data_IF_338756260617
#
_entry.id   IF_338756260617
#
_cell.length_a   1.000
_cell.length_b   1.000
_cell.length_c   1.000
_cell.angle_alpha   90.00
_cell.angle_beta   90.00
_cell.angle_gamma   90.00
#
_symmetry.space_group_name_H-M   'P 1'
#
loop_
_entity.id
_entity.type
_entity.pdbx_description
1 polymer ?
#
# COMPACT_ATOMS: atom_id res chain seq x y z
N UNK A 1 -7.92 -13.47 6.20
CA UNK A 1 -9.02 -12.69 5.21
C UNK A 1 -8.24 -12.27 4.03
N UNK A 2 -8.60 -13.07 2.96
CA UNK A 2 -8.29 -12.52 1.68
C UNK A 2 -8.66 -10.56 1.74
N UNK A 3 -7.74 -10.14 0.73
CA UNK A 3 -7.75 -8.61 0.67
C UNK A 3 -9.13 -8.75 -0.21
N UNK A 4 -9.94 -8.20 -0.41
CA UNK A 4 -11.34 -7.28 -0.88
C UNK A 4 -11.07 -6.27 -1.32
N UNK A 5 -11.78 -6.49 -2.62
CA UNK A 5 -11.74 -5.48 -3.46
C UNK A 5 -12.30 -4.16 -3.11
N UNK A 6 -13.39 -4.02 -2.82
CA UNK A 6 -13.72 -2.79 -2.17
C UNK A 6 -12.68 -1.96 -1.06
N UNK A 7 -12.15 -2.80 -0.39
CA UNK A 7 -11.13 -2.08 0.51
C UNK A 7 -10.04 -2.02 0.02
N UNK A 8 -9.55 -2.57 -0.66
CA UNK A 8 -8.28 -1.80 -1.69
C UNK A 8 -8.99 -0.78 -2.78
N UNK A 9 -9.81 -0.75 -3.06
CA UNK A 9 -10.49 0.14 -4.28
C UNK A 9 -10.35 1.57 -3.08
N UNK A 10 -11.44 1.10 -2.14
CA UNK A 10 -11.24 2.54 -0.87
C UNK A 10 -9.51 3.32 -0.57
N UNK A 11 -9.14 2.03 -0.26
CA UNK A 11 -7.37 2.58 0.15
C UNK A 11 -7.16 3.62 -1.22
N UNK A 12 -7.29 3.35 -2.80
CA UNK A 12 -6.76 3.70 -3.67
C UNK A 12 -7.10 5.51 -3.80
N UNK A 13 -9.20 5.14 -3.48
CA UNK A 13 -9.96 6.11 -3.33
C UNK A 13 -9.41 7.63 -2.13
N UNK A 14 -8.93 6.81 -1.01
CA UNK A 14 -8.46 7.13 0.47
C UNK A 14 -6.98 8.68 -0.11
N UNK A 15 -6.19 7.70 -0.86
CA UNK A 15 -5.03 8.32 -1.37
C UNK A 15 -5.15 9.46 -2.46
N UNK A 16 -7.05 9.64 -3.00
CA UNK A 16 -7.17 10.67 -3.71
C UNK A 16 -7.74 11.78 -2.83
N UNK A 17 -8.43 11.09 -2.32
CA UNK A 17 -9.57 12.21 -1.23
C UNK A 17 -8.55 13.36 -0.17
N UNK A 18 -7.50 12.30 0.07
CA UNK A 18 -6.58 13.08 1.29
C UNK A 18 -5.53 13.63 0.58
N UNK A 19 -5.47 13.98 -1.14
CA UNK A 19 -4.41 14.31 -1.98
C UNK A 19 -3.86 15.80 -1.54
N UNK A 20 -4.59 16.30 -0.55
CA UNK A 20 -4.23 17.77 -0.16
C UNK A 20 -3.05 17.42 0.88
N UNK A 21 -3.36 16.34 1.78
CA UNK A 21 -2.43 16.05 2.62
C UNK A 21 -1.02 15.06 2.33
N UNK A 22 -0.05 15.75 3.21
CA UNK A 22 1.79 14.90 2.99
C UNK A 22 1.76 13.64 3.91
N UNK A 23 2.17 12.36 2.78
CA UNK A 23 2.81 11.48 3.13
C UNK A 23 4.30 11.88 3.49
N UNK A 24 4.79 11.34 4.76
CA UNK A 24 6.07 11.81 5.25
C UNK A 24 6.62 10.36 5.37
N UNK A 25 7.95 10.03 5.11
CA UNK A 25 8.20 8.66 4.84
C UNK A 25 9.69 9.17 5.18
N UNK A 26 10.31 8.51 6.26
CA UNK A 26 11.74 8.73 6.71
C UNK A 26 12.79 7.95 5.53
N UNK A 27 13.83 8.32 5.41
CA UNK A 27 15.09 7.86 5.05
C UNK A 27 15.51 6.40 5.37
N UNK A 28 15.53 5.63 4.22
CA UNK A 28 15.60 3.93 4.43
C UNK A 28 14.65 3.52 5.27
N UNK A 29 13.29 4.12 5.20
CA UNK A 29 12.38 3.46 6.08
C UNK A 29 11.37 3.21 5.36
N UNK A 30 9.79 2.60 6.01
CA UNK A 30 8.56 2.15 5.24
C UNK A 30 7.28 2.86 5.77
N UNK A 31 6.53 3.35 5.00
CA UNK A 31 4.89 3.44 5.98
C UNK A 31 4.12 3.12 5.33
N UNK A 32 2.91 2.24 6.25
CA UNK A 32 1.59 1.74 5.93
C UNK A 32 0.68 2.59 6.09
N UNK A 33 -0.30 2.65 4.89
CA UNK A 33 -1.29 3.04 5.18
C UNK A 33 -2.06 1.70 5.10
N UNK A 34 -3.37 1.12 6.43
CA UNK A 34 -4.37 0.27 5.93
C UNK A 34 -5.65 0.63 6.22
N UNK A 35 -6.60 -0.30 5.22
CA UNK A 35 -7.80 -0.40 5.01
C UNK A 35 -8.61 -1.30 5.31
N UNK A 36 -9.04 -1.91 6.28
CA UNK A 36 -9.71 -3.44 6.51
C UNK A 36 -9.19 -4.16 6.49
N UNK A 37 -9.29 -4.77 4.90
CA UNK A 37 -8.19 -5.99 4.39
C UNK A 37 -7.10 -5.85 3.38
N UNK A 38 -6.83 -4.54 2.93
CA UNK A 38 -6.03 -4.10 2.28
C UNK A 38 -4.98 -3.25 2.62
N UNK A 39 -3.47 -2.85 2.49
CA UNK A 39 -2.65 -2.10 3.35
C UNK A 39 -1.73 -1.59 1.64
N UNK A 40 -1.63 -0.68 1.34
CA UNK A 40 -0.82 0.06 1.00
C UNK A 40 0.37 0.61 1.46
N UNK A 41 1.89 0.08 1.38
CA UNK A 41 2.87 0.47 1.70
C UNK A 41 3.83 0.80 0.45
N UNK A 42 4.66 2.29 1.59
CA UNK A 42 6.04 2.76 0.60
C UNK A 42 6.91 2.67 1.24
N UNK A 43 7.74 2.42 0.92
CA UNK A 43 9.36 2.76 1.22
C UNK A 43 10.45 3.27 0.47
N UNK A 44 10.69 4.53 1.35
CA UNK A 44 11.82 5.19 0.61
C UNK A 44 13.33 4.65 0.52
N UNK A 45 13.65 4.65 -0.42
CA UNK A 45 15.42 3.45 -0.47
C UNK A 45 16.67 4.81 -0.90
N UNK A 46 16.52 6.30 -0.33
CA UNK A 46 17.18 7.47 -0.45
C UNK A 46 17.37 7.59 1.31
N UNK A 47 19.10 8.20 1.53
CA UNK A 47 19.12 8.84 2.73
C UNK A 47 18.59 9.90 3.22
N UNK A 48 17.77 10.39 2.33
CA UNK A 48 16.94 11.50 2.12
C UNK A 48 15.48 11.54 2.57
N UNK A 49 14.64 12.23 3.74
CA UNK A 49 13.20 11.78 4.36
C UNK A 49 12.20 12.43 2.66
N UNK A 50 11.43 11.83 2.27
CA UNK A 50 10.48 12.06 1.20
C UNK A 50 8.86 12.55 1.92
N UNK A 51 9.16 14.23 1.16
CA UNK A 51 7.45 14.15 1.59
C UNK A 51 7.01 14.50 0.18
N UNK A 52 5.55 13.50 0.30
CA UNK A 52 5.07 13.81 -0.93
C UNK A 52 3.77 13.35 -0.94
N UNK A 53 3.06 14.52 -1.35
CA UNK A 53 1.45 14.36 -1.36
C UNK A 53 0.96 12.71 -1.03
N UNK A 54 -0.35 12.48 -0.59
CA UNK A 54 -0.95 11.27 -0.67
C UNK A 54 -1.53 10.94 -2.37
N UNK A 55 -1.95 12.33 -2.71
CA UNK A 55 -2.19 11.85 -4.37
C UNK A 55 -1.41 11.25 -4.96
N UNK A 56 0.14 11.37 -4.79
CA UNK A 56 1.03 10.68 -5.67
C UNK A 56 1.10 9.11 -5.90
N UNK A 57 0.38 8.59 -4.21
CA UNK A 57 0.23 7.32 -4.67
C UNK A 57 -1.05 6.32 -5.53
N UNK A 58 -2.02 7.56 -5.49
CA UNK A 58 -3.52 7.22 -5.88
C UNK A 58 -3.06 6.40 -7.19
N UNK A 59 -2.37 6.67 -8.24
CA UNK A 59 -2.29 6.32 -9.86
C UNK A 59 -1.96 4.65 -9.65
N UNK A 60 -0.93 4.47 -8.83
CA UNK A 60 -0.12 3.58 -8.46
C UNK A 60 -1.20 2.53 -8.08
N UNK A 61 -1.68 2.74 -7.14
CA UNK A 61 -2.71 2.05 -5.90
C UNK A 61 -3.84 1.40 -6.96
N UNK A 62 -4.15 2.46 -7.95
CA UNK A 62 -5.51 1.83 -8.89
C UNK A 62 -4.53 0.92 -10.18
N UNK A 63 -3.16 0.68 -10.26
CA UNK A 63 -2.86 0.08 -11.51
C UNK A 63 -2.75 -1.21 -10.49
N UNK A 64 -1.97 -1.18 -9.59
CA UNK A 64 -1.82 -2.53 -8.18
C UNK A 64 -3.05 -3.05 -8.11
N UNK A 65 -4.41 -2.34 -7.81
CA UNK A 65 -5.85 -2.87 -7.84
C UNK A 65 -6.38 -3.78 -9.14
N UNK A 66 -5.73 -2.97 -10.20
CA UNK A 66 -6.29 -3.43 -11.58
C UNK A 66 -5.39 -5.06 -11.62
N UNK A 67 -3.97 -5.32 -11.74
CA UNK A 67 -3.10 -6.29 -11.87
C UNK A 67 -3.58 -7.03 -10.88
N UNK A 68 -4.03 -7.01 -9.14
CA UNK A 68 -4.40 -7.97 -8.50
C UNK A 68 -5.80 -8.60 -9.32
N UNK A 69 -6.51 -7.81 -9.63
CA UNK A 69 -7.69 -8.49 -10.15
C UNK A 69 -7.69 -9.49 -10.98
N UNK A 70 -6.95 -8.87 -12.66
CA UNK A 70 -6.40 -9.50 -13.46
C UNK A 70 -5.67 -10.54 -13.24
N UNK A 71 -5.18 -10.55 -12.37
CA UNK A 71 -3.58 -11.98 -12.14
C UNK A 71 -3.70 -12.55 -10.82
N UNK A 72 -4.18 -12.04 -10.14
CA UNK A 72 -4.27 -12.72 -8.66
C UNK A 72 -3.05 -12.89 -7.76
N UNK A 73 -2.42 -11.40 -8.17
CA UNK A 73 -0.94 -10.89 -7.31
C UNK A 73 -1.03 -10.01 -6.66
N UNK A 74 0.10 -9.88 -5.79
CA UNK A 74 0.29 -8.72 -4.99
C UNK A 74 0.68 -8.15 -5.59
N UNK A 75 0.64 -6.55 -6.19
CA UNK A 75 2.07 -5.96 -7.01
C UNK A 75 2.95 -5.11 -6.50
N UNK A 76 4.11 -4.85 -6.83
CA UNK A 76 5.30 -4.06 -6.72
C UNK A 76 5.43 -3.16 -7.39
N UNK A 77 5.59 -1.35 -7.42
CA UNK A 77 5.87 -0.42 -8.51
C UNK A 77 7.02 0.15 -8.20
N UNK A 78 8.26 -0.09 -8.50
CA UNK A 78 9.11 0.89 -8.78
C UNK A 78 9.11 2.23 -9.04
N UNK A 79 9.28 3.21 -7.86
CA UNK A 79 9.38 4.66 -8.59
C UNK A 79 10.57 4.82 -8.33
N UNK A 80 11.85 4.90 -9.46
CA UNK A 80 13.07 4.72 -9.45
C UNK A 80 13.46 6.68 -9.24
N UNK A 81 13.04 7.36 -10.45
CA UNK A 81 12.96 8.56 -10.48
C UNK A 81 13.00 9.66 -8.90
N UNK A 82 12.21 8.94 -8.25
CA UNK A 82 12.03 9.71 -6.87
C UNK A 82 12.77 8.88 -5.76
N UNK A 83 13.65 7.61 -6.03
CA UNK A 83 13.85 6.87 -4.91
C UNK A 83 12.98 6.31 -4.25
N UNK A 84 11.97 5.74 -4.50
CA UNK A 84 10.79 4.57 -3.85
C UNK A 84 10.17 4.01 -4.42
N UNK A 85 9.89 3.16 -3.78
CA UNK A 85 8.68 1.89 -4.16
C UNK A 85 7.45 1.51 -3.17
N UNK A 86 6.51 1.50 -4.06
CA UNK A 86 4.83 1.05 -3.36
C UNK A 86 4.44 -0.44 -3.65
N UNK A 87 4.15 -0.84 -2.87
CA UNK A 87 3.55 -2.15 -2.84
C UNK A 87 2.03 -2.10 -2.36
N UNK A 88 1.20 -2.81 -2.75
CA UNK A 88 0.08 -3.13 -2.42
C UNK A 88 -0.23 -4.62 -2.06
N UNK A 89 -0.77 -4.65 -0.81
CA UNK A 89 -1.20 -6.34 -0.71
C UNK A 89 -2.26 -6.11 0.34
N UNK A 90 -2.71 -7.41 -0.11
CA UNK A 90 -3.79 -8.14 1.17
C UNK A 90 -3.12 -7.88 2.90
N UNK A 91 -3.93 -7.54 3.25
CA UNK A 91 -3.43 -8.20 5.25
C UNK A 91 -3.07 -9.50 5.38
N UNK A 92 -2.16 -10.01 6.35
CA UNK A 92 -2.37 -11.46 6.20
C UNK A 92 -3.53 -11.75 6.79
N UNK A 93 -3.87 -12.91 6.11
CA UNK A 93 -4.81 -13.91 6.57
C UNK A 93 -4.52 -14.00 8.05
N UNK A 94 -5.64 -12.96 8.88
CA UNK A 94 -5.21 -13.79 10.50
C UNK A 94 -5.20 -15.08 10.57
N UNK A 95 -4.32 -14.89 11.42
CA UNK A 95 -3.72 -16.58 11.75
C UNK A 95 -4.59 -16.97 11.90
N UNK A 96 -4.56 -18.35 11.13
CA UNK A 96 -5.84 -19.78 11.63
C UNK A 96 -5.65 -19.86 13.28
N UNK A 97 -6.41 -19.44 14.21
CA UNK A 97 -6.61 -19.08 15.62
C UNK A 97 -6.32 -20.97 15.80
N UNK A 98 -4.88 -21.26 15.91
CA UNK A 98 -4.64 -22.83 16.30
C UNK A 98 -5.01 -22.45 18.07
N UNK A 99 -6.27 -23.07 18.56
CA UNK A 99 -6.25 -23.46 19.20
C UNK A 99 -4.92 -24.07 20.24
N UNK A 100 -4.88 -23.04 21.57
CA UNK A 100 -3.91 -23.80 22.55
C UNK A 100 -4.17 -25.21 22.61
N UNK A 101 -2.94 -25.94 22.32
CA UNK A 101 -2.72 -27.25 23.18
C UNK A 101 -2.69 -27.05 24.07
N UNK A 102 -3.46 -27.26 25.41
CA UNK A 102 -2.72 -27.46 26.52
C UNK A 102 -1.92 -28.46 26.18
#
# INVERSE_FOLDING_TARGET
>A
MSANLDDCSSISNFMRQYGGNLAIIPAFDEVYWELDTCTLGATNRTPCTKVVPYEFFAPYCYNMVSECIYYGRDEYFDIESNGMSAALFGGPAAPIYSPLAC
#
